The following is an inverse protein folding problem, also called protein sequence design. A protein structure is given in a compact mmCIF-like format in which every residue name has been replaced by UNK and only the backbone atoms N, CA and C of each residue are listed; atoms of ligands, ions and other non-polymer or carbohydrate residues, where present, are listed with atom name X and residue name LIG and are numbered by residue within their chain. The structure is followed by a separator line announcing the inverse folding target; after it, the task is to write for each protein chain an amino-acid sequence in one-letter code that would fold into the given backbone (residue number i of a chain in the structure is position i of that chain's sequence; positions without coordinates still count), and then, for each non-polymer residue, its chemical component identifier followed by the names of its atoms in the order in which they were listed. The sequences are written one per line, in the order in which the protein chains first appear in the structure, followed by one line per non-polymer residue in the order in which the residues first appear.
data_IF_486695927688
#
_entry.id   IF_486695927688
#
_cell.length_a   1.000
_cell.length_b   1.000
_cell.length_c   1.000
_cell.angle_alpha   90.00
_cell.angle_beta   90.00
_cell.angle_gamma   90.00
#
_symmetry.space_group_name_H-M   'P 1'
#
loop_
_entity.id
_entity.type
_entity.pdbx_description
1 polymer ?
#
# COMPACT_ATOMS: atom_id res chain seq x y z
N UNK A 1 32.63 -11.47 42.18
CA UNK A 1 31.59 -11.40 40.57
C UNK A 1 32.12 -9.45 40.81
N UNK A 2 33.39 -9.76 39.44
CA UNK A 2 34.49 -8.28 39.97
C UNK A 2 32.98 -7.15 38.77
N UNK A 3 33.13 -5.81 39.27
CA UNK A 3 32.58 -4.70 38.07
C UNK A 3 32.60 -4.62 36.48
N UNK A 4 34.30 -5.50 36.45
CA UNK A 4 34.36 -5.53 35.12
C UNK A 4 33.66 -6.70 34.42
N UNK A 5 33.00 -7.89 34.79
CA UNK A 5 31.87 -8.41 34.54
C UNK A 5 30.93 -7.56 34.10
N UNK A 6 30.41 -7.09 34.77
CA UNK A 6 29.02 -6.20 34.69
C UNK A 6 28.85 -5.25 33.65
N UNK A 7 29.88 -4.77 33.91
CA UNK A 7 30.33 -3.44 32.79
C UNK A 7 30.40 -4.32 31.28
N UNK A 8 31.11 -4.93 30.97
CA UNK A 8 31.36 -6.07 29.75
C UNK A 8 29.82 -7.09 29.21
N UNK A 9 29.30 -7.32 30.64
CA UNK A 9 27.63 -8.06 29.94
C UNK A 9 26.78 -6.79 29.23
N UNK A 10 26.98 -5.80 29.89
CA UNK A 10 25.68 -4.43 29.51
C UNK A 10 26.72 -4.01 28.02
N UNK A 11 27.81 -4.14 27.87
CA UNK A 11 28.29 -3.55 26.77
C UNK A 11 28.35 -4.70 25.60
N UNK A 12 27.80 -5.92 25.63
CA UNK A 12 27.76 -6.94 25.07
C UNK A 12 26.09 -6.85 24.40
N UNK A 13 25.92 -6.91 25.52
CA UNK A 13 23.89 -6.76 25.61
C UNK A 13 23.30 -5.54 24.71
N UNK A 14 23.93 -4.31 24.53
CA UNK A 14 23.39 -2.96 24.25
C UNK A 14 24.75 -3.22 22.69
N UNK A 15 25.53 -3.89 22.07
CA UNK A 15 25.85 -4.29 21.15
C UNK A 15 25.36 -4.79 19.97
N UNK A 16 24.49 -6.32 21.11
CA UNK A 16 24.03 -7.20 20.70
C UNK A 16 22.54 -6.82 19.71
N UNK A 17 22.19 -6.03 20.81
CA UNK A 17 20.74 -4.94 20.99
C UNK A 17 20.82 -4.07 19.21
N UNK A 18 22.29 -3.53 19.31
CA UNK A 18 22.37 -2.90 18.38
C UNK A 18 22.37 -3.17 16.89
N UNK A 19 23.19 -4.60 17.16
CA UNK A 19 23.50 -5.64 15.86
C UNK A 19 22.35 -6.26 15.34
N UNK A 20 21.53 -6.68 16.14
CA UNK A 20 20.21 -6.89 16.14
C UNK A 20 19.16 -5.77 15.15
N UNK A 21 18.97 -4.98 15.80
CA UNK A 21 18.08 -3.87 14.64
C UNK A 21 19.12 -3.63 13.41
N UNK A 22 20.29 -3.65 13.36
CA UNK A 22 20.89 -3.03 11.94
C UNK A 22 20.44 -4.37 11.75
N UNK A 23 20.77 -5.72 11.70
CA UNK A 23 20.58 -6.58 10.74
C UNK A 23 19.10 -7.05 10.56
N UNK A 24 18.06 -6.64 11.53
CA UNK A 24 17.13 -6.54 10.84
C UNK A 24 16.56 -5.32 10.28
N UNK A 25 16.99 -4.40 10.05
CA UNK A 25 16.66 -3.30 9.18
C UNK A 25 17.40 -3.49 7.33
N UNK A 26 18.75 -4.12 7.62
CA UNK A 26 19.41 -4.92 6.36
C UNK A 26 18.54 -6.28 6.01
N UNK A 27 18.09 -6.95 6.89
CA UNK A 27 17.34 -8.61 6.29
C UNK A 27 15.79 -7.81 5.70
N UNK A 28 15.30 -6.81 6.38
CA UNK A 28 14.00 -6.11 6.13
C UNK A 28 14.04 -5.61 4.83
N UNK A 29 15.17 -4.47 4.76
CA UNK A 29 15.60 -4.07 3.22
C UNK A 29 15.95 -5.05 2.41
N UNK A 30 17.07 -6.16 2.50
CA UNK A 30 17.54 -7.11 1.42
C UNK A 30 15.83 -7.73 0.86
N UNK A 31 15.27 -8.40 1.96
CA UNK A 31 14.52 -9.36 1.46
C UNK A 31 12.68 -8.48 0.84
N UNK A 32 12.61 -7.20 1.16
CA UNK A 32 12.46 -6.44 0.37
C UNK A 32 12.75 -6.04 -1.39
N UNK A 33 13.71 -5.70 -1.46
CA UNK A 33 14.37 -5.68 -2.79
C UNK A 33 14.55 -7.23 -3.44
N UNK A 34 14.59 -7.98 -2.77
CA UNK A 34 14.33 -9.52 -3.35
C UNK A 34 13.23 -9.73 -3.84
N UNK A 35 12.11 -9.72 -3.04
CA UNK A 35 10.81 -9.63 -3.65
C UNK A 35 10.37 -9.01 -4.63
N UNK A 36 11.05 -7.66 -4.59
CA UNK A 36 10.72 -6.89 -5.43
C UNK A 36 11.26 -6.98 -6.96
N UNK A 37 12.49 -7.82 -7.14
CA UNK A 37 13.04 -7.92 -8.30
C UNK A 37 12.59 -9.60 -8.46
N UNK A 38 12.33 -10.71 -7.46
CA UNK A 38 11.14 -11.99 -7.97
C UNK A 38 9.77 -11.47 -8.51
N UNK A 39 8.85 -10.43 -7.73
CA UNK A 39 8.12 -10.46 -8.57
C UNK A 39 8.17 -9.56 -9.92
N UNK A 40 9.16 -9.32 -10.46
CA UNK A 40 9.41 -9.22 -12.20
C UNK A 40 8.96 -7.95 -11.84
N UNK A 41 10.11 -6.89 -12.20
CA UNK A 41 9.55 -5.15 -12.73
C UNK A 41 8.43 -5.55 -13.16
N UNK A 42 7.46 -4.38 -12.75
CA UNK A 42 6.39 -4.07 -13.71
C UNK A 42 6.26 -4.05 -15.20
N UNK A 43 6.68 -5.02 -15.81
CA UNK A 43 6.91 -5.27 -17.33
C UNK A 43 5.30 -5.60 -17.63
N UNK A 44 4.97 -4.84 -18.99
CA UNK A 44 4.23 -5.42 -19.35
C UNK A 44 4.08 -6.98 -19.85
N UNK A 45 3.03 -7.68 -18.97
CA UNK A 45 3.01 -9.19 -19.34
C UNK A 45 1.94 -9.33 -20.26
N UNK A 46 2.43 -9.94 -20.89
CA UNK A 46 1.43 -10.78 -22.27
C UNK A 46 0.91 -11.89 -21.37
N UNK A 47 -0.31 -11.93 -20.98
CA UNK A 47 -1.08 -12.58 -20.55
C UNK A 47 -2.05 -13.88 -21.35
N UNK A 48 -2.07 -13.58 -22.70
CA UNK A 48 -2.76 -14.13 -23.41
C UNK A 48 -2.17 -13.98 -24.87
N UNK A 49 -1.98 -14.76 -25.39
CA UNK A 49 -1.57 -14.81 -26.73
C UNK A 49 -3.18 -14.97 -28.12
N UNK A 50 -3.39 -14.31 -28.22
CA UNK A 50 -4.71 -14.22 -29.00
C UNK A 50 -4.19 -14.22 -30.25
N UNK A 51 -5.27 -15.22 -31.05
CA UNK A 51 -5.30 -15.40 -32.09
C UNK A 51 -5.64 -14.74 -32.87
N UNK A 52 -5.22 -14.18 -34.18
CA UNK A 52 -5.81 -13.19 -34.99
C UNK A 52 -7.04 -13.84 -35.83
N UNK A 53 -8.28 -13.22 -35.99
CA UNK A 53 -9.32 -13.74 -36.85
C UNK A 53 -8.88 -14.13 -37.83
N UNK A 54 -9.72 -15.19 -38.90
CA UNK A 54 -9.57 -15.29 -40.08
C UNK A 54 -8.63 -14.31 -41.06
N UNK A 55 -9.84 -13.16 -41.12
CA UNK A 55 -9.39 -12.17 -41.65
C UNK A 55 -7.30 -11.10 -41.34
N UNK A 56 -7.09 -11.65 -40.53
CA UNK A 56 -5.85 -10.62 -39.61
C UNK A 56 -6.33 -9.80 -38.70
N UNK A 57 -7.30 -9.73 -38.77
CA UNK A 57 -7.87 -8.69 -37.53
C UNK A 57 -7.62 -9.58 -35.68
N UNK A 58 -6.84 -8.31 -35.49
CA UNK A 58 -6.56 -8.79 -34.26
C UNK A 58 -7.16 -7.57 -32.78
N UNK A 59 -7.48 -8.20 -31.41
CA UNK A 59 -8.03 -7.29 -30.52
C UNK A 59 -7.12 -7.51 -29.26
N UNK A 60 -6.62 -6.54 -28.98
CA UNK A 60 -5.54 -6.34 -27.81
C UNK A 60 -6.41 -5.41 -26.75
N UNK A 61 -6.35 -6.39 -25.68
CA UNK A 61 -7.17 -5.79 -24.26
C UNK A 61 -5.92 -5.75 -23.41
N UNK A 62 -5.51 -4.29 -23.22
CA UNK A 62 -4.33 -3.64 -22.20
C UNK A 62 -5.29 -3.38 -20.59
N UNK A 63 -4.79 -4.33 -19.89
CA UNK A 63 -5.67 -3.66 -17.93
C UNK A 63 -4.82 -2.49 -17.54
N UNK A 64 -5.22 -1.75 -17.52
CA UNK A 64 -4.62 -0.18 -17.34
C UNK A 64 -5.44 0.08 -15.49
N UNK A 65 -6.49 -0.12 -14.90
CA UNK A 65 -6.97 0.75 -13.81
C UNK A 65 -7.67 -0.46 -13.20
N UNK A 66 -7.37 -0.45 -11.36
CA UNK A 66 -8.11 -1.30 -10.64
C UNK A 66 -8.74 -0.37 -9.68
N UNK A 67 -9.85 0.00 -9.69
CA UNK A 67 -10.58 0.59 -8.58
C UNK A 67 -11.51 -0.60 -7.72
N UNK A 68 -11.04 -0.77 -6.64
CA UNK A 68 -11.35 -2.25 -5.82
C UNK A 68 -12.38 -1.66 -4.78
N UNK A 69 -12.53 -0.11 -4.34
CA UNK A 69 -13.53 0.72 -3.91
C UNK A 69 -14.74 0.60 -4.71
N UNK A 70 -14.74 0.64 -6.03
CA UNK A 70 -15.83 1.02 -6.67
C UNK A 70 -16.26 -0.43 -7.62
N UNK A 71 -14.99 -1.92 -7.46
CA UNK A 71 -15.71 -2.76 -8.02
C UNK A 71 -15.59 -2.76 -9.81
N UNK A 72 -14.82 -2.41 -10.23
CA UNK A 72 -14.48 -1.41 -11.71
C UNK A 72 -12.77 -2.23 -12.27
N UNK A 73 -12.72 -2.58 -12.93
CA UNK A 73 -11.69 -2.97 -14.20
C UNK A 73 -11.28 -1.96 -14.89
N UNK A 74 -10.38 -0.96 -15.50
CA UNK A 74 -10.79 -0.38 -17.04
C UNK A 74 -9.75 -1.19 -17.78
N UNK A 75 -10.47 -1.95 -18.39
CA UNK A 75 -9.35 -2.07 -19.87
C UNK A 75 -9.81 -1.37 -21.06
N UNK A 76 -8.30 -0.84 -21.93
CA UNK A 76 -8.26 0.00 -22.92
C UNK A 76 -8.11 -1.66 -24.16
N UNK A 77 -9.17 -1.35 -25.13
CA UNK A 77 -9.09 -2.10 -26.21
C UNK A 77 -8.48 -1.23 -27.27
N UNK A 78 -7.14 -2.08 -27.81
CA UNK A 78 -6.72 -1.84 -29.11
C UNK A 78 -7.40 -2.78 -30.32
N UNK A 79 -7.44 -2.51 -31.53
CA UNK A 79 -7.40 -2.98 -32.59
C UNK A 79 -6.95 -2.83 -33.84
N UNK A 80 -6.35 -3.70 -34.12
CA UNK A 80 -5.39 -3.80 -35.23
C UNK A 80 -6.51 -4.77 -36.49
N UNK A 81 -7.28 -3.72 -37.65
CA UNK A 81 -7.34 -4.64 -38.50
C UNK A 81 -6.93 -4.97 -39.51
N UNK A 82 -7.52 -6.35 -39.95
CA UNK A 82 -6.42 -7.43 -40.62
C UNK A 82 -6.72 -5.74 -42.43
N UNK A 83 -5.50 -6.79 -43.06
CA UNK A 83 -4.94 -5.65 -44.23
C UNK A 83 -6.09 -6.09 -45.47
N UNK A 84 -7.31 -6.93 -45.50
CA UNK A 84 -8.53 -6.32 -46.18
C UNK A 84 -9.76 -5.72 -46.02
N UNK A 85 -9.58 -5.14 -44.30
CA UNK A 85 -10.31 -4.07 -43.92
C UNK A 85 -9.55 -2.89 -44.21
N UNK A 86 -9.02 -2.58 -44.26
CA UNK A 86 -7.99 -1.25 -45.14
C UNK A 86 -7.48 -0.52 -45.97
N UNK A 87 -7.82 0.35 -46.27
CA UNK A 87 -7.51 0.91 -47.86
C UNK A 87 -5.99 1.29 -47.68
N UNK A 88 -5.16 0.87 -48.91
CA UNK A 88 -3.75 0.74 -49.09
C UNK A 88 -2.93 2.63 -49.30
N UNK A 89 -4.29 2.92 -49.60
CA UNK A 89 -3.84 4.56 -49.78
C UNK A 89 -4.57 5.49 -48.58
N UNK A 90 -5.21 4.91 -47.92
CA UNK A 90 -5.68 6.17 -46.72
C UNK A 90 -5.21 5.56 -45.79
N UNK A 91 -5.24 4.28 -45.37
CA UNK A 91 -5.09 3.57 -44.42
C UNK A 91 -6.52 3.44 -43.02
N UNK A 92 -7.26 4.19 -43.95
CA UNK A 92 -9.22 3.69 -42.95
C UNK A 92 -9.06 2.77 -43.62
N UNK A 93 -10.35 2.45 -42.74
CA UNK A 93 -11.29 1.28 -43.09
C UNK A 93 -12.35 1.29 -44.26
N UNK A 94 -12.59 -0.03 -45.13
CA UNK A 94 -13.19 0.04 -45.90
C UNK A 94 -14.23 -0.17 -45.88
N UNK A 95 -14.70 -0.36 -44.53
CA UNK A 95 -16.45 -0.46 -44.36
C UNK A 95 -16.85 -0.57 -42.98
N UNK A 96 -17.78 -0.35 -42.62
CA UNK A 96 -17.93 -0.04 -40.82
C UNK A 96 -17.48 -1.35 -39.83
N UNK A 97 -16.59 -0.76 -38.88
CA UNK A 97 -16.40 -1.44 -38.23
C UNK A 97 -16.77 -1.41 -36.40
N UNK A 98 -17.82 -2.82 -35.79
CA UNK A 98 -18.07 -2.12 -34.58
C UNK A 98 -17.61 -3.48 -33.63
N UNK A 99 -16.97 -2.71 -32.50
CA UNK A 99 -16.19 -4.14 -31.62
C UNK A 99 -17.52 -3.91 -30.10
N UNK A 100 -18.27 -4.97 -29.91
CA UNK A 100 -18.83 -4.86 -28.63
C UNK A 100 -18.52 -6.23 -28.02
N UNK A 101 -18.10 -5.33 -26.71
CA UNK A 101 -17.09 -6.19 -25.28
C UNK A 101 -18.39 -6.39 -24.50
N UNK A 102 -19.18 -7.71 -24.46
CA UNK A 102 -19.80 -8.51 -23.35
C UNK A 102 -19.12 -8.17 -22.12
N UNK A 103 -19.66 -7.94 -21.42
CA UNK A 103 -19.13 -7.79 -20.02
C UNK A 103 -20.72 -8.18 -18.81
N UNK A 104 -20.57 -9.01 -17.63
CA UNK A 104 -21.73 -9.31 -16.99
C UNK A 104 -22.55 -7.86 -16.71
N UNK A 105 -22.35 -7.01 -16.99
CA UNK A 105 -22.97 -6.31 -16.16
C UNK A 105 -23.27 -4.50 -17.37
N UNK A 106 -21.80 -4.56 -18.06
CA UNK A 106 -22.00 -3.38 -18.55
C UNK A 106 -21.18 -3.48 -19.87
N UNK A 107 -22.00 -4.11 -20.88
CA UNK A 107 -22.08 -4.25 -22.09
C UNK A 107 -21.62 -3.05 -23.25
N UNK A 108 -20.33 -2.71 -23.47
CA UNK A 108 -19.57 -1.60 -24.35
C UNK A 108 -19.92 -2.01 -25.69
N UNK A 109 -20.40 -1.45 -26.76
CA UNK A 109 -20.46 -1.38 -27.74
C UNK A 109 -19.44 -0.31 -28.70
N UNK A 110 -18.46 0.20 -29.48
CA UNK A 110 -17.80 1.06 -30.17
C UNK A 110 -18.06 0.76 -31.36
N UNK A 111 -18.39 1.68 -32.41
CA UNK A 111 -18.53 1.49 -33.93
C UNK A 111 -17.77 2.56 -34.75
N UNK A 112 -16.91 2.41 -35.20
CA UNK A 112 -15.86 3.43 -36.47
C UNK A 112 -16.54 3.36 -37.95
N UNK A 113 -16.88 4.15 -38.29
CA UNK A 113 -17.37 4.01 -40.19
C UNK A 113 -16.36 4.03 -40.99
N UNK A 114 -16.78 3.55 -42.43
CA UNK A 114 -15.95 3.61 -43.33
C UNK A 114 -14.88 5.26 -43.77
N UNK A 115 -13.45 5.09 -43.73
CA UNK A 115 -12.67 6.18 -43.52
C UNK A 115 -11.98 6.59 -42.94
N UNK A 116 -12.65 6.10 -41.25
CA UNK A 116 -11.60 6.36 -40.02
C UNK A 116 -10.21 5.49 -39.93
N UNK A 117 -9.73 5.75 -39.04
CA UNK A 117 -8.78 4.66 -38.72
C UNK A 117 -9.18 4.17 -37.00
N UNK A 118 -9.22 3.09 -36.76
CA UNK A 118 -9.68 2.34 -35.39
C UNK A 118 -8.60 3.20 -34.47
N UNK A 119 -8.91 3.76 -33.20
CA UNK A 119 -8.38 4.07 -31.99
C UNK A 119 -8.75 3.00 -30.88
N UNK A 120 -7.96 3.47 -29.87
CA UNK A 120 -8.48 2.83 -28.30
C UNK A 120 -9.19 3.48 -27.64
N UNK A 121 -9.87 2.44 -27.07
CA UNK A 121 -11.08 3.09 -26.07
C UNK A 121 -11.07 2.61 -25.16
N UNK A 122 -11.40 2.87 -24.16
CA UNK A 122 -11.42 2.19 -22.34
C UNK A 122 -12.86 1.83 -22.33
N UNK A 123 -12.93 0.45 -22.03
CA UNK A 123 -14.00 -0.26 -21.71
C UNK A 123 -13.70 -0.63 -19.97
N UNK A 124 -14.63 -0.22 -19.14
CA UNK A 124 -15.30 -0.34 -18.01
C UNK A 124 -16.04 -1.97 -17.79
N UNK A 125 -14.88 -2.63 -16.92
CA UNK A 125 -15.22 -3.87 -16.48
C UNK A 125 -15.56 -4.17 -15.00
N UNK A 126 -16.43 -5.06 -14.79
CA UNK A 126 -17.16 -5.17 -13.42
C UNK A 126 -16.57 -6.06 -12.98
N UNK A 127 -15.85 -6.29 -11.35
CA UNK A 127 -15.38 -6.95 -10.84
C UNK A 127 -16.10 -7.36 -9.62
N UNK A 128 -15.72 -8.55 -9.01
CA UNK A 128 -16.43 -8.49 -7.67
C UNK A 128 -14.60 -8.84 -6.90
N UNK A 129 -14.91 -8.24 -5.83
CA UNK A 129 -13.93 -9.15 -4.90
C UNK A 129 -14.32 -8.06 -3.52
N UNK A 130 -13.45 -8.23 -2.54
CA UNK A 130 -13.43 -7.96 -1.04
C UNK A 130 -12.19 -7.18 -0.83
N UNK A 131 -12.45 -6.18 -0.83
CA UNK A 131 -11.39 -4.95 -0.41
C UNK A 131 -11.18 -4.82 0.88
N UNK A 132 -11.97 -5.19 1.75
CA UNK A 132 -11.57 -5.22 3.05
C UNK A 132 -10.61 -6.24 3.75
N UNK A 133 -10.30 -7.33 2.76
CA UNK A 133 -9.49 -8.30 3.26
C UNK A 133 -7.83 -7.45 2.92
N UNK A 134 -7.87 -6.71 2.71
CA UNK A 134 -6.42 -6.30 2.14
C UNK A 134 -5.42 -6.64 3.34
N UNK A 135 -4.11 -6.47 3.06
CA UNK A 135 -3.38 -7.27 1.61
C UNK A 135 -3.49 -8.40 0.40
N UNK A 136 -4.54 -9.41 1.22
CA UNK A 136 -4.94 -10.53 0.98
C UNK A 136 -6.27 -10.39 0.00
N UNK A 137 -6.82 -9.56 -0.65
CA UNK A 137 -7.80 -9.40 -1.35
C UNK A 137 -7.65 -10.28 -2.52
N UNK A 138 -8.64 -10.39 -2.75
CA UNK A 138 -9.02 -11.39 -4.36
C UNK A 138 -10.44 -10.65 -5.11
N UNK A 139 -9.83 -10.39 -6.35
CA UNK A 139 -10.83 -10.08 -7.39
C UNK A 139 -10.93 -10.88 -8.96
N UNK A 140 -12.41 -10.73 -9.10
CA UNK A 140 -12.52 -11.49 -10.67
C UNK A 140 -13.46 -10.77 -11.47
N UNK A 141 -13.27 -10.67 -12.52
CA UNK A 141 -14.28 -9.95 -13.39
C UNK A 141 -15.56 -11.20 -13.52
N UNK A 142 -16.26 -10.85 -14.25
CA UNK A 142 -17.37 -11.41 -15.03
C UNK A 142 -16.77 -12.06 -15.92
N UNK A 143 -17.36 -12.93 -16.55
CA UNK A 143 -17.27 -13.55 -18.19
C UNK A 143 -17.43 -12.73 -18.81
N UNK A 144 -16.11 -12.39 -19.56
CA UNK A 144 -15.75 -11.45 -20.88
C UNK A 144 -16.09 -11.82 -22.07
N UNK A 145 -16.59 -11.72 -23.02
CA UNK A 145 -16.48 -12.12 -24.55
C UNK A 145 -16.42 -10.53 -25.34
N UNK A 146 -15.46 -10.59 -26.49
CA UNK A 146 -15.45 -9.73 -27.05
C UNK A 146 -16.01 -9.87 -29.08
N UNK A 147 -16.77 -9.64 -29.23
CA UNK A 147 -17.73 -9.84 -30.61
C UNK A 147 -17.24 -8.81 -31.47
N UNK A 148 -17.05 -9.07 -32.99
CA UNK A 148 -16.74 -7.89 -34.01
C UNK A 148 -18.31 -7.88 -35.10
N UNK A 149 -18.56 -7.05 -35.01
CA UNK A 149 -19.43 -6.86 -36.11
C UNK A 149 -19.07 -5.64 -37.20
N UNK A 150 -18.90 -6.44 -38.68
CA UNK A 150 -18.37 -5.79 -40.05
C UNK A 150 -19.64 -4.97 -41.01
N UNK A 151 -19.51 -3.97 -41.33
CA UNK A 151 -20.82 -3.21 -42.13
C UNK A 151 -22.10 -3.68 -41.50
N UNK A 152 -22.89 -3.77 -42.25
CA UNK A 152 -24.25 -3.89 -41.81
C UNK A 152 -24.67 -5.48 -42.13
N UNK A 153 -23.32 -6.41 -41.35
CA UNK A 153 -23.78 -7.67 -41.25
C UNK A 153 -24.54 -7.74 -39.65
N UNK A 154 -25.47 -8.76 -39.55
CA UNK A 154 -26.09 -9.06 -38.67
C UNK A 154 -24.90 -10.56 -37.43
N UNK A 155 -24.14 -10.66 -38.21
CA UNK A 155 -23.64 -11.85 -37.99
C UNK A 155 -21.82 -11.26 -37.03
N UNK A 156 -22.03 -11.27 -36.03
CA UNK A 156 -21.04 -11.44 -35.02
C UNK A 156 -20.34 -12.41 -34.69
N UNK A 157 -18.75 -12.07 -35.20
CA UNK A 157 -17.86 -13.75 -34.87
C UNK A 157 -17.03 -12.58 -33.60
N UNK A 158 -17.38 -13.72 -32.59
CA UNK A 158 -16.22 -14.09 -31.67
C UNK A 158 -15.60 -14.45 -31.85
N UNK A 159 -13.76 -13.37 -31.50
CA UNK A 159 -12.77 -13.24 -31.71
C UNK A 159 -12.28 -13.19 -29.99
N UNK A 160 -10.61 -14.56 -30.20
CA UNK A 160 -9.64 -14.29 -29.48
C UNK A 160 -8.93 -13.13 -29.11
N UNK A 161 -8.91 -12.86 -27.77
CA UNK A 161 -8.41 -11.15 -27.60
C UNK A 161 -7.05 -11.76 -26.67
N UNK A 162 -6.25 -10.92 -27.39
CA UNK A 162 -4.78 -10.80 -26.48
C UNK A 162 -4.85 -9.93 -25.18
N UNK A 163 -4.57 -10.44 -23.96
CA UNK A 163 -4.45 -9.90 -22.99
C UNK A 163 -3.01 -9.02 -22.51
N UNK A 164 -2.53 -7.80 -22.16
CA UNK A 164 -1.60 -7.12 -21.48
C UNK A 164 -1.76 -6.75 -20.75
N UNK A 165 -1.03 -6.88 -19.15
CA UNK A 165 -1.30 -6.60 -17.97
C UNK A 165 -0.20 -5.67 -18.37
N UNK A 166 -0.90 -4.11 -17.54
CA UNK A 166 -0.11 -2.84 -17.15
C UNK A 166 -0.16 -2.54 -15.54
N UNK A 167 -1.01 -3.17 -14.98
CA UNK A 167 -1.26 -2.59 -13.52
C UNK A 167 0.05 -2.73 -12.37
N UNK A 168 0.84 -2.21 -11.84
CA UNK A 168 1.49 -2.02 -11.19
C UNK A 168 1.40 -2.65 -10.12
N UNK A 169 1.89 -3.68 -9.55
CA UNK A 169 1.94 -4.40 -8.36
C UNK A 169 0.21 -5.16 -8.00
N UNK A 170 0.13 -5.46 -9.04
CA UNK A 170 -0.87 -6.89 -9.46
C UNK A 170 -0.41 -7.65 -9.66
N UNK A 171 -1.46 -9.28 -9.44
CA UNK A 171 -0.28 -10.56 -10.49
C UNK A 171 -1.77 -10.73 -10.87
N UNK A 172 -2.09 -10.88 -12.31
CA UNK A 172 -2.88 -10.88 -12.87
C UNK A 172 -3.26 -12.85 -13.50
N UNK A 173 -3.89 -13.10 -13.56
CA UNK A 173 -4.06 -14.36 -14.21
C UNK A 173 -5.50 -14.84 -14.81
N UNK A 174 -5.73 -15.26 -16.25
CA UNK A 174 -6.73 -15.39 -16.70
C UNK A 174 -7.06 -16.88 -16.93
N UNK A 175 -8.48 -17.02 -16.84
CA UNK A 175 -8.78 -18.70 -16.93
C UNK A 175 -10.12 -18.20 -18.21
N UNK A 176 -9.69 -18.75 -18.63
CA UNK A 176 -10.84 -19.05 -20.19
C UNK A 176 -10.14 -20.27 -21.55
N UNK A 177 -11.24 -20.36 -21.60
CA UNK A 177 -11.19 -21.51 -23.14
C UNK A 177 -10.58 -20.37 -24.45
N UNK A 178 -9.32 -20.91 -24.12
CA UNK A 178 -8.54 -20.07 -25.84
C UNK A 178 -9.10 -20.70 -27.40
N UNK A 179 -9.37 -21.88 -27.37
CA UNK A 179 -9.56 -22.42 -28.88
C UNK A 179 -10.78 -21.71 -29.79
N UNK A 180 -12.05 -21.11 -28.90
CA UNK A 180 -13.29 -20.27 -29.89
C UNK A 180 -13.41 -18.65 -29.36
N UNK A 181 -12.45 -18.01 -28.78
CA UNK A 181 -13.04 -16.98 -28.26
C UNK A 181 -14.19 -17.33 -27.08
N UNK A 182 -14.02 -18.12 -25.95
CA UNK A 182 -14.71 -18.23 -25.35
C UNK A 182 -14.75 -16.86 -23.95
N UNK A 183 -15.50 -16.95 -23.02
CA UNK A 183 -15.72 -16.25 -22.18
C UNK A 183 -14.44 -16.50 -21.32
N UNK A 184 -13.64 -15.17 -20.99
CA UNK A 184 -12.46 -15.01 -20.73
C UNK A 184 -13.12 -14.76 -19.31
N UNK A 185 -12.31 -14.49 -18.33
CA UNK A 185 -12.15 -14.16 -16.85
C UNK A 185 -10.88 -14.46 -16.38
N UNK A 186 -11.02 -13.15 -16.27
CA UNK A 186 -9.03 -12.23 -15.30
C UNK A 186 -9.88 -12.14 -13.27
N UNK A 187 -8.88 -13.17 -13.56
CA UNK A 187 -8.16 -12.99 -11.75
C UNK A 187 -7.04 -12.00 -11.02
N UNK A 188 -7.90 -11.29 -10.59
CA UNK A 188 -6.37 -10.50 -9.96
C UNK A 188 -6.20 -10.21 -8.55
N UNK A 189 -4.88 -10.27 -8.24
CA UNK A 189 -4.58 -10.64 -6.69
C UNK A 189 -3.40 -9.16 -6.73
N UNK A 190 -3.16 -9.35 -4.97
CA UNK A 190 -1.88 -8.34 -5.00
C UNK A 190 -0.82 -8.96 -5.40
N UNK A 191 0.68 -8.75 -5.80
CA UNK A 191 1.92 -9.12 -6.14
C UNK A 191 2.27 -9.72 -4.74
N UNK A 192 3.30 -9.87 -4.69
CA UNK A 192 4.12 -10.32 -3.54
C UNK A 192 5.43 -9.37 -3.09
N UNK A 193 5.57 -8.20 -4.25
CA UNK A 193 6.21 -6.72 -3.84
C UNK A 193 5.26 -5.78 -3.18
N UNK A 194 4.17 -6.00 -3.75
CA UNK A 194 3.08 -5.12 -2.81
C UNK A 194 2.94 -5.69 -1.49
N UNK A 195 2.64 -6.63 -1.23
CA UNK A 195 2.33 -7.54 0.09
C UNK A 195 3.88 -6.88 0.79
N UNK A 196 4.64 -7.19 0.62
CA UNK A 196 6.29 -7.30 1.29
C UNK A 196 6.05 -5.79 1.37
N UNK A 197 5.64 -4.48 0.45
CA UNK A 197 5.98 -3.07 0.85
C UNK A 197 4.97 -2.64 2.00
N UNK A 198 4.01 -3.29 2.01
CA UNK A 198 2.65 -3.51 2.47
C UNK A 198 3.18 -3.95 4.27
N UNK A 199 3.54 -4.72 4.02
CA UNK A 199 4.38 -5.53 5.74
C UNK A 199 5.47 -4.87 6.48
N UNK A 200 6.27 -3.92 5.45
CA UNK A 200 7.16 -3.14 5.97
C UNK A 200 6.52 -1.63 6.36
N UNK A 201 5.34 -1.23 5.61
CA UNK A 201 5.05 -0.16 6.32
C UNK A 201 4.32 -0.19 7.65
N UNK A 202 3.29 -1.55 7.46
CA UNK A 202 2.94 -2.15 9.21
C UNK A 202 3.75 -2.30 9.57
N UNK A 203 5.20 -3.24 9.63
CA UNK A 203 5.95 -2.98 10.54
C UNK A 203 6.32 -2.19 11.37
N UNK A 204 6.54 -0.64 10.89
CA UNK A 204 6.36 0.57 10.85
C UNK A 204 6.01 0.81 12.50
N UNK A 205 4.97 0.89 12.00
CA UNK A 205 3.53 1.24 12.69
C UNK A 205 4.00 0.68 14.01
N UNK A 206 3.66 -0.59 13.72
CA UNK A 206 4.16 -1.22 15.21
C UNK A 206 5.28 -1.70 15.97
N UNK A 207 6.32 -1.04 15.36
CA UNK A 207 7.31 -0.78 16.02
C UNK A 207 7.66 0.77 16.96
N UNK A 208 6.84 1.74 16.35
CA UNK A 208 6.68 2.89 16.36
C UNK A 208 5.41 2.65 17.56
N UNK A 209 4.66 1.89 18.14
CA UNK A 209 3.95 1.36 18.96
C UNK A 209 4.62 1.31 20.01
N UNK A 210 5.16 0.02 19.79
CA UNK A 210 6.20 -1.04 20.65
C UNK A 210 7.12 0.26 21.20
N UNK A 211 7.91 1.03 20.61
CA UNK A 211 8.76 1.79 21.34
C UNK A 211 7.80 2.92 22.02
N UNK A 212 6.93 3.41 22.07
CA UNK A 212 6.30 4.12 22.61
C UNK A 212 6.00 3.53 23.72
N UNK A 213 5.53 2.50 23.84
CA UNK A 213 5.27 1.42 25.09
C UNK A 213 6.48 1.02 25.80
N UNK A 214 7.30 0.57 25.58
CA UNK A 214 8.54 0.55 25.83
C UNK A 214 9.02 2.02 26.57
N UNK A 215 8.84 3.27 26.05
CA UNK A 215 9.63 4.31 27.01
C UNK A 215 8.30 4.41 27.51
N UNK A 216 7.21 4.44 27.96
CA UNK A 216 6.25 4.79 28.80
C UNK A 216 6.34 3.79 30.22
N UNK A 217 6.42 2.53 29.99
CA UNK A 217 6.74 1.53 30.89
C UNK A 217 7.95 2.00 31.88
N UNK A 218 9.17 1.86 31.27
CA UNK A 218 10.37 2.53 31.38
C UNK A 218 10.57 3.57 32.32
N UNK A 219 9.87 4.43 31.99
CA UNK A 219 9.37 5.72 32.68
C UNK A 219 8.40 5.53 34.51
N UNK A 220 7.72 4.60 33.86
CA UNK A 220 6.80 4.42 34.69
C UNK A 220 7.70 3.85 36.10
N UNK A 221 8.27 2.35 35.67
CA UNK A 221 9.40 1.80 36.36
C UNK A 221 10.25 2.59 37.39
N UNK A 222 10.61 4.03 36.88
CA UNK A 222 11.25 4.77 37.71
C UNK A 222 12.90 4.67 36.72
N UNK A 223 13.10 3.94 36.10
CA UNK A 223 14.35 3.43 35.11
C UNK A 223 14.50 4.59 34.96
N UNK A 224 14.21 5.70 34.18
CA UNK A 224 14.55 7.06 33.75
C UNK A 224 13.86 7.97 33.79
N UNK A 225 14.16 9.46 33.97
CA UNK A 225 13.45 10.17 34.31
C UNK A 225 12.52 10.95 33.01
N UNK A 226 11.43 11.46 33.81
CA UNK A 226 10.05 12.03 32.92
C UNK A 226 10.87 13.60 32.14
N UNK A 227 10.73 14.07 30.60
CA UNK A 227 11.19 14.68 30.19
C UNK A 227 10.24 15.35 29.53
N UNK A 228 9.69 16.79 29.77
CA UNK A 228 8.65 17.87 29.52
C UNK A 228 8.22 17.41 27.66
N UNK A 229 9.39 17.26 26.97
CA UNK A 229 9.14 17.07 25.69
C UNK A 229 8.79 15.59 24.91
N UNK A 230 8.86 15.09 25.67
CA UNK A 230 8.24 13.74 25.31
C UNK A 230 7.03 13.35 25.16
N UNK A 231 6.19 14.02 25.79
CA UNK A 231 5.15 14.47 25.51
C UNK A 231 4.42 14.88 23.90
N UNK A 232 5.32 16.04 23.56
CA UNK A 232 4.59 16.21 21.95
C UNK A 232 5.28 15.11 20.98
N UNK A 233 6.48 14.36 21.32
CA UNK A 233 6.88 12.97 20.57
C UNK A 233 5.84 12.08 20.78
N UNK A 234 5.04 11.16 21.86
CA UNK A 234 3.86 11.19 21.63
C UNK A 234 2.59 11.06 20.29
N UNK A 235 2.20 12.84 20.93
CA UNK A 235 1.45 13.52 19.93
C UNK A 235 2.11 13.34 18.15
N UNK A 236 3.36 13.41 18.05
CA UNK A 236 3.76 13.31 16.84
C UNK A 236 3.56 11.87 16.29
N UNK A 237 4.08 11.43 17.00
CA UNK A 237 4.00 9.78 16.72
C UNK A 237 1.91 9.26 16.27
N UNK A 238 1.45 9.84 17.19
CA UNK A 238 -0.45 9.88 16.64
C UNK A 238 -0.47 10.31 15.45
N UNK A 239 -0.54 11.46 15.40
CA UNK A 239 -0.20 12.17 14.10
C UNK A 239 0.62 11.47 12.84
N UNK A 240 1.24 10.93 13.05
CA UNK A 240 2.35 10.43 11.92
C UNK A 240 1.54 9.03 11.66
N UNK A 241 0.67 7.99 12.34
CA UNK A 241 -0.22 7.00 12.02
C UNK A 241 -0.86 6.99 10.88
N UNK A 242 -1.57 8.13 10.52
CA UNK A 242 -2.87 8.14 9.51
C UNK A 242 -2.44 8.15 8.45
N UNK A 243 -1.12 9.07 8.34
CA UNK A 243 -0.33 9.57 6.63
C UNK A 243 0.56 8.22 6.39
N UNK A 244 1.25 7.42 7.74
CA UNK A 244 1.69 6.08 7.34
C UNK A 244 0.68 5.20 6.56
N UNK A 245 -0.38 5.10 7.60
CA UNK A 245 -1.96 4.29 7.12
C UNK A 245 -1.95 4.22 5.81
N UNK A 246 -1.98 5.72 5.28
CA UNK A 246 -2.52 6.18 3.51
C UNK A 246 -1.15 6.25 2.97
N UNK A 247 -0.16 6.18 3.12
CA UNK A 247 0.87 5.36 2.50
C UNK A 247 1.10 3.48 1.88
N UNK A 248 -0.04 3.00 2.82
CA UNK A 248 -0.10 1.86 1.83
C UNK A 248 -0.40 1.44 0.30
N UNK A 249 -0.11 0.89 -0.61
CA UNK A 249 -0.09 0.64 -1.80
C UNK A 249 -1.63 0.36 -1.91
N UNK A 250 -2.49 1.11 -2.80
CA UNK A 250 -3.78 0.91 -2.89
C UNK A 250 -4.64 1.71 -1.81
N UNK A 251 -4.22 2.13 -0.91
CA UNK A 251 -4.41 2.33 0.30
C UNK A 251 -6.13 2.13 0.65
N UNK A 252 -5.89 0.95 1.36
CA UNK A 252 -7.18 0.33 1.59
C UNK A 252 -8.48 1.15 2.39
N UNK A 253 -10.11 0.54 1.84
CA UNK A 253 -10.65 1.30 2.43
C UNK A 253 -10.98 1.83 3.79
N UNK A 254 -11.10 2.45 4.29
CA UNK A 254 -11.48 2.84 5.81
C UNK A 254 -12.40 1.60 6.38
N UNK A 255 -11.88 0.70 7.65
CA UNK A 255 -12.48 -0.15 8.07
C UNK A 255 -12.34 -1.58 7.58
N UNK A 256 -11.17 -1.97 7.13
CA UNK A 256 -10.54 -3.10 6.24
C UNK A 256 -10.01 -3.16 7.57
N UNK A 257 -9.43 -5.20 6.89
CA UNK A 257 -8.78 -5.60 8.38
C UNK A 257 -7.82 -5.11 8.67
N UNK A 258 -6.76 -4.70 8.20
CA UNK A 258 -5.95 -4.20 8.47
C UNK A 258 -6.19 -3.09 9.73
N UNK A 259 -7.05 -2.19 9.46
CA UNK A 259 -7.38 -0.97 10.27
C UNK A 259 -7.82 -1.09 11.78
N UNK A 260 -8.49 -2.71 11.61
CA UNK A 260 -9.45 -3.02 12.75
C UNK A 260 -8.44 -3.95 13.64
N UNK A 261 -7.38 -4.47 12.98
CA UNK A 261 -6.49 -5.90 13.59
C UNK A 261 -5.11 -4.93 13.79
N UNK A 262 -4.89 -3.77 13.25
CA UNK A 262 -3.54 -3.41 13.48
C UNK A 262 -3.70 -2.03 13.73
N UNK A 263 -3.80 -0.91 12.90
CA UNK A 263 -3.89 0.37 12.97
C UNK A 263 -4.68 0.70 14.35
N UNK A 264 -5.68 0.40 14.40
CA UNK A 264 -6.75 0.66 16.12
C UNK A 264 -5.85 0.19 16.76
N UNK A 265 -5.49 -0.87 17.15
CA UNK A 265 -4.24 -1.17 18.45
C UNK A 265 -3.38 -0.32 18.52
N UNK A 266 -2.72 0.15 17.09
CA UNK A 266 -1.45 1.06 17.41
C UNK A 266 -2.11 2.09 18.14
N UNK A 267 -3.17 2.69 17.23
CA UNK A 267 -3.26 4.13 18.27
C UNK A 267 -3.54 3.48 19.88
N UNK A 268 -3.98 2.79 20.12
CA UNK A 268 -4.84 2.54 21.24
C UNK A 268 -3.78 2.45 22.42
N UNK A 269 -2.21 1.86 21.86
CA UNK A 269 -1.14 1.57 22.50
C UNK A 269 -0.45 2.99 22.50
N UNK A 270 -0.51 4.03 21.73
CA UNK A 270 0.00 4.80 21.97
C UNK A 270 -0.60 6.07 22.87
N UNK A 271 -2.38 5.98 22.34
CA UNK A 271 -2.62 6.66 23.63
C UNK A 271 -2.51 6.36 25.07
N UNK A 272 -2.60 4.90 25.00
CA UNK A 272 -2.48 4.27 26.46
C UNK A 272 -1.16 4.54 27.32
N UNK A 273 -0.06 4.50 26.22
CA UNK A 273 1.55 4.94 26.49
C UNK A 273 1.51 6.32 26.88
N UNK A 274 0.64 7.63 26.51
CA UNK A 274 0.75 8.58 26.46
C UNK A 274 -0.06 9.21 27.88
N UNK A 275 -1.06 8.50 28.15
CA UNK A 275 -1.87 8.22 29.29
C UNK A 275 -0.96 8.21 30.27
N UNK A 276 -0.40 7.38 30.64
CA UNK A 276 0.67 6.54 31.64
C UNK A 276 1.74 7.09 31.70
N UNK A 277 2.59 7.90 30.33
CA UNK A 277 2.94 8.97 30.63
C UNK A 277 2.82 10.25 31.15
N UNK A 278 1.59 10.58 31.15
CA UNK A 278 1.29 11.65 31.79
C UNK A 278 1.01 11.39 33.28
N UNK A 279 0.32 10.11 33.57
CA UNK A 279 0.43 9.70 34.54
C UNK A 279 1.67 9.64 35.54
N UNK A 280 2.55 9.56 35.39
CA UNK A 280 4.25 9.47 35.89
C UNK A 280 4.05 10.96 36.02
N UNK A 281 3.97 12.21 35.36
CA UNK A 281 4.62 13.35 35.53
C UNK A 281 3.33 13.93 36.79
N UNK A 282 2.21 13.14 36.91
CA UNK A 282 1.27 13.95 38.16
C UNK A 282 1.41 13.12 39.19
N UNK A 283 2.47 11.89 39.27
CA UNK A 283 2.75 11.35 40.45
C UNK A 283 4.01 11.77 40.95
N UNK A 284 5.07 11.99 39.91
CA UNK A 284 6.27 12.27 40.40
C UNK A 284 7.06 13.61 40.13
N UNK A 285 6.20 14.87 40.00
CA UNK A 285 6.29 15.79 40.13
C UNK A 285 5.12 17.11 41.09
N UNK A 286 5.08 16.42 42.26
CA UNK A 286 4.51 17.02 43.66
C UNK A 286 5.81 18.72 43.29
N UNK A 287 4.89 19.88 43.20
CA UNK A 287 5.68 20.78 44.31
C UNK A 287 6.37 20.70 45.11
N UNK A 288 7.71 20.93 45.60
CA UNK A 288 8.89 20.70 45.86
C UNK A 288 8.29 22.04 47.43
N UNK A 289 7.85 21.33 48.67
CA UNK A 289 7.87 22.72 49.87
C UNK A 289 8.71 23.62 49.34
N UNK A 290 8.14 24.85 49.32
CA UNK A 290 9.54 26.14 49.48
C UNK A 290 10.59 25.95 50.65
N UNK A 291 11.62 25.34 49.73
CA UNK A 291 12.52 25.72 51.02
C UNK A 291 12.68 26.91 51.84
N UNK A 292 12.75 27.13 53.24
CA UNK A 292 12.52 28.17 53.90
C UNK A 292 14.08 28.63 53.79
N UNK A 293 13.25 30.03 53.14
CA UNK A 293 15.06 31.34 52.84
C UNK A 293 16.08 31.06 53.52
N UNK A 294 17.09 31.16 53.29
CA UNK A 294 18.03 30.77 54.10
C UNK A 294 18.07 31.91 55.03
N UNK A 295 18.56 31.76 56.54
CA UNK A 295 18.21 33.18 57.22
C UNK A 295 19.43 34.08 57.16
N UNK A 296 19.20 34.97 57.16
CA UNK A 296 20.04 36.04 56.70
C UNK A 296 20.61 36.55 58.09
N UNK A 297 21.80 35.62 58.22
CA UNK A 297 22.81 36.18 59.38
C UNK A 297 22.95 37.44 59.04
N UNK A 298 22.54 38.33 60.40
CA UNK A 298 22.54 39.40 60.02
C UNK A 298 24.25 39.78 60.82
N UNK A 299 25.03 40.66 60.45
CA UNK A 299 26.18 40.88 60.47
C UNK A 299 26.67 41.83 62.15
N UNK A 300 27.02 40.53 63.38
CA UNK A 300 27.18 40.83 64.83
C UNK A 300 27.74 42.09 64.69
N UNK A 301 27.34 43.50 65.51
CA UNK A 301 27.68 44.83 65.51
C UNK A 301 29.55 44.29 66.14
N UNK A 302 30.17 45.20 65.32
CA UNK A 302 31.67 45.47 66.33
C UNK A 302 31.55 46.18 67.27
N UNK A 303 31.97 45.74 68.75
CA UNK A 303 31.98 46.36 69.90
C UNK A 303 33.47 46.77 69.87
N UNK A 304 33.28 48.29 69.86
CA UNK A 304 34.39 48.95 69.00
C UNK A 304 35.13 49.59 70.72
N UNK A 305 35.77 49.11 71.34
CA UNK A 305 36.46 48.79 72.62
C UNK A 305 37.29 50.17 72.47
N UNK A 306 36.90 50.87 73.32
CA UNK A 306 37.52 52.22 73.35
C UNK A 306 38.65 52.29 74.82
N UNK A 307 39.69 52.54 74.65
CA UNK A 307 40.24 53.04 76.12
C UNK A 307 41.63 52.52 76.17
N UNK A 308 42.34 53.02 75.84
CA UNK A 308 43.90 52.64 76.48
C UNK A 308 45.13 53.82 75.86
#
# INVERSE_FOLDING_TARGET
MSDDDAAARVHRSRLLLILGMAVFFIASYVVTVALYERAGCGCPRQLTEGQPAADGTAVIVDIEDLQTVKGTLTGRVTITPGPELLDPGTHGLTQDLSIAVHSAVTPTRRTWTKGMVPGEFPVPLTVSGNSAKWPFDHYQTGPITVDILRGDSTVSERISVTFIDHIAGWKNDIVGEREAGGPYRITLHRSPSTMAFGAVVVGVLVALAAVSVVVAVLTFLGRRKFQAPMTTWYAAMLFAVVPLRNALPDAPPIGSWIDVTITLWVIVALVMSMLLFVYCWWRDLKPEPVAPAPEVVAPQPVLTEVGG
#
